data_IF_753367150572
#
_entry.id   IF_753367150572
#
_cell.length_a   1.000
_cell.length_b   1.000
_cell.length_c   1.000
_cell.angle_alpha   90.00
_cell.angle_beta   90.00
_cell.angle_gamma   90.00
#
_symmetry.space_group_name_H-M   'P 1'
#
loop_
_entity.id
_entity.type
_entity.pdbx_description
1 polymer ?
#
# COMPACT_ATOMS: atom_id res chain seq x y z
N UNK A 1 -18.15 0.95 -23.70
CA UNK A 1 -16.48 1.58 -24.42
C UNK A 1 -15.97 2.98 -23.23
N UNK A 2 -16.79 3.61 -23.34
CA UNK A 2 -16.80 5.34 -22.89
C UNK A 2 -16.11 5.31 -21.19
N UNK A 3 -16.70 4.47 -20.35
CA UNK A 3 -16.71 4.41 -18.67
C UNK A 3 -15.22 3.87 -18.36
N UNK A 4 -14.77 2.53 -19.22
CA UNK A 4 -13.69 1.78 -18.92
C UNK A 4 -12.68 2.82 -19.62
N UNK A 5 -12.57 3.43 -20.22
CA UNK A 5 -11.60 4.85 -20.86
C UNK A 5 -12.04 5.68 -20.15
N UNK A 6 -13.10 6.11 -19.62
CA UNK A 6 -12.89 7.57 -18.33
C UNK A 6 -11.88 6.85 -17.16
N UNK A 7 -12.73 5.63 -16.77
CA UNK A 7 -12.30 4.97 -15.40
C UNK A 7 -10.42 5.23 -15.75
N UNK A 8 -9.73 4.45 -16.72
CA UNK A 8 -8.47 4.56 -17.26
C UNK A 8 -7.72 5.61 -17.29
N UNK A 9 -8.72 6.75 -17.59
CA UNK A 9 -8.03 8.70 -17.49
C UNK A 9 -7.99 8.46 -16.15
N UNK A 10 -9.30 8.93 -15.69
CA UNK A 10 -9.27 8.94 -13.28
C UNK A 10 -8.13 8.28 -13.21
N UNK A 11 -7.88 7.09 -13.31
CA UNK A 11 -6.62 6.13 -12.60
C UNK A 11 -5.45 6.65 -13.06
N UNK A 12 -4.99 7.17 -14.04
CA UNK A 12 -3.77 7.81 -14.43
C UNK A 12 -3.54 9.42 -13.73
N UNK A 13 -4.77 10.21 -13.66
CA UNK A 13 -4.54 11.79 -13.14
C UNK A 13 -4.53 11.33 -12.03
N UNK A 14 -5.15 10.24 -11.15
CA UNK A 14 -4.92 10.33 -9.69
C UNK A 14 -3.33 9.62 -9.04
N UNK A 15 -3.41 8.71 -9.97
CA UNK A 15 -2.03 8.19 -10.04
C UNK A 15 -0.65 8.92 -9.74
N UNK A 16 -0.73 10.04 -10.96
CA UNK A 16 0.00 11.69 -10.66
C UNK A 16 -0.18 12.21 -9.64
N UNK A 17 -1.14 12.75 -8.73
CA UNK A 17 -1.33 13.40 -7.72
C UNK A 17 -0.77 12.79 -6.91
N UNK A 18 -0.79 11.29 -6.50
CA UNK A 18 -0.91 10.24 -5.27
C UNK A 18 0.96 10.34 -5.53
N UNK A 19 1.64 10.53 -6.57
CA UNK A 19 3.04 10.51 -7.09
C UNK A 19 3.57 11.97 -6.47
N UNK A 20 2.77 12.94 -6.52
CA UNK A 20 3.33 14.57 -6.27
C UNK A 20 3.49 14.40 -4.82
N UNK A 21 2.32 14.06 -4.19
CA UNK A 21 2.07 14.04 -2.55
C UNK A 21 2.64 13.61 -2.00
N UNK A 22 3.02 11.89 -2.43
CA UNK A 22 3.81 10.96 -1.78
C UNK A 22 5.30 11.17 -2.58
N UNK A 23 5.57 12.20 -2.90
CA UNK A 23 7.08 12.37 -2.86
C UNK A 23 6.89 13.71 -2.17
N UNK A 24 6.14 14.43 -2.12
CA UNK A 24 6.30 15.77 -0.78
C UNK A 24 6.05 14.95 0.44
N UNK A 25 6.06 13.58 0.81
CA UNK A 25 5.88 12.96 2.04
C UNK A 25 5.05 12.66 2.84
N UNK A 26 3.76 12.94 2.26
CA UNK A 26 2.12 12.16 2.43
C UNK A 26 2.05 11.06 2.54
N UNK A 27 2.40 10.24 3.67
CA UNK A 27 2.50 8.91 4.07
C UNK A 27 1.46 7.98 3.06
N UNK A 28 -0.27 9.08 3.39
CA UNK A 28 -1.29 8.19 2.51
C UNK A 28 -1.17 8.26 1.09
N UNK A 29 -0.96 9.65 0.74
CA UNK A 29 -0.81 9.09 -0.67
C UNK A 29 0.11 8.13 -1.29
N UNK A 30 1.62 7.99 -0.52
CA UNK A 30 2.22 6.91 -1.04
C UNK A 30 1.55 5.43 -0.58
N UNK A 31 0.57 5.61 0.28
CA UNK A 31 -0.05 4.11 0.68
C UNK A 31 -1.47 4.03 -0.24
N UNK A 32 -1.89 5.25 -0.35
CA UNK A 32 -2.42 5.21 -2.58
C UNK A 32 -2.15 4.63 -3.64
N UNK A 33 -0.92 5.54 -3.65
CA UNK A 33 -0.18 5.28 -4.95
C UNK A 33 0.55 3.71 -5.18
N UNK A 34 0.48 2.72 -3.47
CA UNK A 34 1.28 1.67 -3.44
C UNK A 34 0.21 0.76 -4.22
N UNK A 35 -1.02 1.01 -3.90
CA UNK A 35 -2.15 0.48 -4.05
C UNK A 35 -2.41 0.12 -6.00
N UNK A 36 -2.49 1.34 -6.39
CA UNK A 36 -2.78 1.37 -7.60
C UNK A 36 -1.29 0.83 -8.32
N UNK A 37 -0.15 0.67 -8.07
CA UNK A 37 0.70 -0.31 -8.85
C UNK A 37 0.73 -1.00 -8.70
N UNK A 38 0.36 -1.91 -7.48
CA UNK A 38 -0.68 -3.44 -7.02
C UNK A 38 -1.55 -3.68 -7.97
N UNK A 39 -1.98 -2.87 -8.54
CA UNK A 39 -3.18 -3.29 -9.33
C UNK A 39 -3.23 -2.82 -10.60
N UNK A 40 -1.72 -2.78 -10.91
CA UNK A 40 -1.21 -2.55 -12.54
C UNK A 40 -0.35 -3.91 -12.66
N UNK A 41 -0.51 -4.20 -11.45
CA UNK A 41 0.63 -5.66 -11.41
C UNK A 41 2.19 -5.36 -11.11
N UNK A 42 2.64 -4.11 -10.62
CA UNK A 42 3.74 -3.25 -10.19
C UNK A 42 3.97 -3.74 -8.25
N UNK A 43 4.06 -4.83 -8.24
CA UNK A 43 3.92 -5.00 -6.66
C UNK A 43 5.66 -4.87 -6.04
N UNK A 44 6.21 -4.91 -6.89
CA UNK A 44 7.97 -4.30 -6.11
C UNK A 44 8.02 -2.74 -6.19
N UNK A 45 6.87 -2.16 -6.92
CA UNK A 45 6.75 -0.40 -6.77
C UNK A 45 6.10 -0.18 -6.24
N UNK A 46 5.16 -0.97 -5.78
CA UNK A 46 4.19 -0.95 -4.65
C UNK A 46 4.83 -1.11 -3.14
N UNK A 47 5.52 -1.93 -2.90
CA UNK A 47 6.44 -2.37 -1.74
C UNK A 47 7.23 -1.05 -1.25
N UNK A 48 7.49 -0.28 -2.16
CA UNK A 48 8.44 0.39 -2.12
C UNK A 48 7.72 1.78 -1.45
N UNK A 49 6.44 2.03 -1.81
CA UNK A 49 5.68 3.13 -1.63
C UNK A 49 4.73 2.96 0.10
N UNK A 50 4.48 1.21 -0.42
CA UNK A 50 3.89 1.11 1.14
C UNK A 50 4.93 1.11 2.30
N UNK A 51 6.32 0.73 2.13
CA UNK A 51 7.25 1.29 2.86
C UNK A 51 7.39 1.96 3.62
N UNK A 52 7.54 3.43 2.58
CA UNK A 52 7.52 4.62 3.01
C UNK A 52 6.52 4.59 4.08
N UNK A 53 5.39 4.78 3.25
CA UNK A 53 4.15 4.94 4.00
C UNK A 53 3.84 4.39 5.59
N UNK A 54 4.52 3.28 5.71
CA UNK A 54 4.40 2.46 6.68
C UNK A 54 5.56 2.92 8.16
N UNK A 55 6.37 3.34 7.47
CA UNK A 55 7.57 4.39 8.09
C UNK A 55 7.21 5.64 9.18
N UNK A 56 6.69 6.26 8.16
CA UNK A 56 5.91 7.24 8.58
C UNK A 56 4.48 6.98 9.69
N UNK A 57 4.31 5.53 9.88
CA UNK A 57 2.94 4.92 10.85
C UNK A 57 1.61 4.75 9.98
N UNK A 58 1.61 4.70 8.62
CA UNK A 58 0.56 4.24 8.35
C UNK A 58 0.24 3.25 8.27
N UNK A 59 -0.86 2.66 9.26
CA UNK A 59 -1.06 0.94 9.39
C UNK A 59 -1.79 0.46 7.98
N UNK A 60 -2.53 0.96 7.07
CA UNK A 60 -2.94 0.13 5.79
C UNK A 60 -1.62 -0.29 5.06
N UNK A 61 -0.26 0.74 4.80
CA UNK A 61 0.62 0.04 4.19
C UNK A 61 1.47 -0.88 4.91
N UNK A 62 1.22 -1.05 5.97
CA UNK A 62 2.03 -1.88 6.89
C UNK A 62 1.61 -2.62 6.65
N UNK A 63 -0.19 -2.88 6.65
CA UNK A 63 -0.95 -4.26 6.28
C UNK A 63 -0.46 -4.92 5.04
N UNK A 64 -0.37 -3.92 4.11
CA UNK A 64 -0.52 -4.34 2.65
C UNK A 64 0.96 -5.28 2.35
N UNK A 65 1.87 -4.53 3.12
CA UNK A 65 3.16 -4.78 3.03
C UNK A 65 3.10 -6.51 3.72
N UNK A 66 2.44 -6.88 5.16
CA UNK A 66 2.27 -8.11 5.39
C UNK A 66 2.14 -9.04 4.38
N UNK A 67 0.33 -8.26 3.75
CA UNK A 67 0.18 -9.44 2.91
C UNK A 67 0.80 -9.58 1.75
N UNK A 68 1.71 -8.88 1.80
CA UNK A 68 2.78 -9.38 0.22
C UNK A 68 4.19 -10.00 0.65
N UNK A 69 3.91 -10.15 1.53
CA UNK A 69 5.31 -10.66 2.37
C UNK A 69 4.57 -12.49 2.69
N UNK A 70 3.73 -12.48 3.12
CA UNK A 70 2.65 -13.67 3.45
C UNK A 70 2.52 -14.27 2.32
N UNK A 71 2.23 -13.73 1.10
CA UNK A 71 1.97 -14.22 -0.60
C UNK A 71 3.48 -15.26 -1.00
N UNK A 72 4.74 -13.99 -0.03
CA UNK A 72 6.25 -14.62 -1.04
C UNK A 72 6.35 -15.88 -0.07
N UNK A 73 5.22 -16.22 0.86
CA UNK A 73 5.67 -17.57 2.20
C UNK A 73 6.82 -17.01 3.09
N UNK A 74 7.22 -15.65 3.32
CA UNK A 74 7.91 -15.26 4.21
C UNK A 74 7.33 -14.39 5.73
N UNK A 75 6.71 -15.45 6.10
CA UNK A 75 5.67 -15.72 7.46
C UNK A 75 6.49 -14.64 8.46
N UNK A 76 7.64 -14.92 8.55
CA UNK A 76 7.81 -14.02 9.86
C UNK A 76 8.48 -12.11 9.75
N UNK A 77 8.51 -11.82 8.69
CA UNK A 77 8.61 -10.77 7.88
C UNK A 77 7.19 -10.06 7.59
N UNK A 78 5.99 -11.09 7.82
CA UNK A 78 4.60 -10.90 7.03
C UNK A 78 3.87 -10.61 8.84
N UNK A 79 4.20 -11.20 9.70
CA UNK A 79 3.95 -11.29 10.88
C UNK A 79 4.54 -9.53 11.60
N UNK A 80 5.58 -9.49 11.43
CA UNK A 80 6.38 -8.23 11.87
C UNK A 80 5.36 -6.90 11.32
N UNK A 81 5.49 -7.17 9.94
CA UNK A 81 4.82 -5.79 9.73
C UNK A 81 2.85 -5.98 9.74
N UNK A 82 2.65 -6.96 10.17
CA UNK A 82 1.07 -6.79 10.52
C UNK A 82 1.07 -6.13 11.95
N UNK A 83 2.29 -6.47 12.95
CA UNK A 83 2.28 -5.81 14.20
C UNK A 83 2.57 -4.35 14.27
N UNK A 84 3.40 -3.68 13.27
CA UNK A 84 3.48 -2.94 12.83
C UNK A 84 2.18 -1.90 12.57
N UNK A 85 1.25 -2.59 11.28
CA UNK A 85 -0.45 -1.59 11.39
C UNK A 85 -0.85 -1.79 12.35
N UNK A 86 -1.28 -3.05 13.54
CA UNK A 86 -2.05 -2.67 14.88
C UNK A 86 -0.98 -1.47 15.60
N UNK A 87 0.17 -1.29 16.07
CA UNK A 87 0.67 -0.32 16.70
C UNK A 87 0.38 0.91 16.16
N UNK A 88 0.00 1.08 14.56
CA UNK A 88 -0.27 2.21 13.80
C UNK A 88 -2.09 2.13 13.84
N UNK A 89 -2.42 1.47 14.70
CA UNK A 89 -4.16 1.45 15.12
C UNK A 89 -4.70 0.99 13.39
N UNK A 90 -4.37 0.55 12.84
CA UNK A 90 -4.96 -0.47 11.41
C UNK A 90 -5.04 -2.05 12.32
N UNK A 91 -6.62 -2.28 12.77
CA UNK A 91 -6.94 -3.23 13.35
C UNK A 91 -7.44 -4.57 12.57
N UNK A 92 -7.14 -4.35 11.34
CA UNK A 92 -6.88 -5.38 10.24
C UNK A 92 -5.36 -6.05 10.52
N UNK A 93 -4.47 -5.59 10.69
CA UNK A 93 -3.44 -6.41 11.17
C UNK A 93 -3.51 -7.37 12.23
N UNK A 94 -4.36 -7.15 12.95
CA UNK A 94 -5.07 -8.40 14.21
C UNK A 94 -5.71 -9.38 13.42
N UNK A 95 -6.33 -9.39 12.61
CA UNK A 95 -7.34 -10.71 11.80
C UNK A 95 -5.89 -11.69 11.17
N UNK A 96 -4.55 -10.76 10.23
CA UNK A 96 -3.97 -11.34 9.66
C UNK A 96 -3.11 -12.27 10.73
N UNK A 97 -2.90 -12.08 11.70
CA UNK A 97 -1.81 -12.76 12.69
C UNK A 97 -2.40 -14.09 13.66
N UNK A 98 -4.13 -14.53 13.55
CA UNK A 98 -4.64 -15.19 13.75
C UNK A 98 -5.15 -16.42 12.75
#
# INVERSE_FOLDING_TARGET
LGAILEQRGELKEAGRWYLTAAKDGEARAACALGFLLRDAGDEESAAVWWLRAAQDGDGNAANALGALHAARGEQQTAERWYRAAMDAGDVNGAYNLG
#
